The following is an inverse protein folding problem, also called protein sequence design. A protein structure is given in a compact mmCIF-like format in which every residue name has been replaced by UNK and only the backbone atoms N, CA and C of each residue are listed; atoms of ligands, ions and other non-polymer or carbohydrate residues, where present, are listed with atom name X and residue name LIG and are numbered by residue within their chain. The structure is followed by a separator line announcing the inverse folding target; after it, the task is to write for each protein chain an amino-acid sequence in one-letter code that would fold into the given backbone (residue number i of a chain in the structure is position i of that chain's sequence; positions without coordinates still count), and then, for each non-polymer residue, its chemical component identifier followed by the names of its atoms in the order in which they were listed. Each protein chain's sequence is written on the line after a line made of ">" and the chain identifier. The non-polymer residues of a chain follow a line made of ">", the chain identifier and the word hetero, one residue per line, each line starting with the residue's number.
data_IF_952507892767
#
_entry.id   IF_952507892767
#
_cell.length_a   1.000
_cell.length_b   1.000
_cell.length_c   1.000
_cell.angle_alpha   90.00
_cell.angle_beta   90.00
_cell.angle_gamma   90.00
#
_symmetry.space_group_name_H-M   'P 1'
#
loop_
_entity.id
_entity.type
_entity.pdbx_description
1 polymer ?
#
# COMPACT_ATOMS: atom_id res chain seq x y z
N UNK A 1 18.70 -12.30 9.62
CA UNK A 1 17.68 -11.68 8.85
C UNK A 1 16.35 -11.41 9.13
N UNK A 2 15.71 -11.85 9.77
CA UNK A 2 14.12 -11.13 10.25
C UNK A 2 14.43 -9.32 10.74
N UNK A 3 15.32 -8.98 10.80
CA UNK A 3 15.04 -7.66 11.44
C UNK A 3 15.08 -6.23 10.53
N UNK A 4 15.70 -6.71 9.26
CA UNK A 4 15.90 -5.71 8.05
C UNK A 4 14.64 -5.54 7.65
N UNK A 5 13.52 -6.67 7.01
CA UNK A 5 12.24 -5.65 6.14
C UNK A 5 11.52 -5.05 7.47
N UNK A 6 11.68 -4.45 8.54
CA UNK A 6 11.04 -4.05 9.42
C UNK A 6 10.95 -2.08 8.91
N UNK A 7 11.80 -2.10 8.48
CA UNK A 7 12.37 -0.24 8.22
C UNK A 7 11.63 -0.34 7.05
N UNK A 8 11.45 -0.76 5.95
CA UNK A 8 10.68 -0.28 5.23
C UNK A 8 9.12 -0.58 5.15
N UNK A 9 8.36 -1.10 6.45
CA UNK A 9 7.06 -1.88 6.21
C UNK A 9 6.33 -0.49 6.05
N UNK A 10 6.64 0.88 6.62
CA UNK A 10 5.47 1.99 6.49
C UNK A 10 5.32 1.73 4.51
N UNK A 11 6.96 2.17 3.46
CA UNK A 11 6.11 2.02 2.46
C UNK A 11 5.64 0.62 1.73
N UNK A 12 6.19 -0.52 2.33
CA UNK A 12 5.69 -1.81 2.03
C UNK A 12 3.85 -1.80 2.15
N UNK A 13 3.71 -0.97 3.57
CA UNK A 13 2.05 -1.19 4.20
C UNK A 13 1.54 -0.17 2.99
N UNK A 14 1.90 0.82 2.64
CA UNK A 14 0.93 1.88 1.55
C UNK A 14 0.68 1.27 0.16
N UNK A 15 2.15 0.58 -0.34
CA UNK A 15 1.82 -0.35 -1.43
C UNK A 15 0.86 -1.03 -1.33
N UNK A 16 0.70 -2.07 -0.17
CA UNK A 16 -0.21 -3.44 -0.43
C UNK A 16 -1.55 -2.81 -0.24
N UNK A 17 -1.45 -1.74 1.07
CA UNK A 17 -2.90 -1.24 0.52
C UNK A 17 -3.66 -0.52 -0.11
N UNK A 18 -2.28 -0.30 -1.22
CA UNK A 18 -3.21 0.43 -2.39
C UNK A 18 -3.25 -0.79 -3.40
N UNK A 19 -3.05 -2.21 -3.77
CA UNK A 19 -3.40 -2.66 -4.29
C UNK A 19 -4.78 -3.45 -3.89
N UNK A 20 -5.00 -3.60 -2.64
CA UNK A 20 -6.58 -3.82 -1.71
C UNK A 20 -7.18 -3.29 -1.72
N UNK A 21 -6.95 -2.10 -2.35
CA UNK A 21 -8.31 -0.64 -2.63
C UNK A 21 -8.59 -0.91 -3.88
N UNK A 22 -7.54 -1.28 -4.65
CA UNK A 22 -7.98 -1.23 -6.32
C UNK A 22 -8.73 -2.55 -6.27
N UNK A 23 -8.56 -3.86 -5.87
CA UNK A 23 -9.14 -5.41 -5.56
C UNK A 23 -10.62 -4.82 -4.86
N UNK A 24 -10.56 -4.27 -4.05
CA UNK A 24 -11.79 -4.15 -3.18
C UNK A 24 -12.75 -3.21 -4.58
N UNK A 25 -12.64 -2.13 -5.01
CA UNK A 25 -13.02 -1.66 -5.65
C UNK A 25 -13.75 -2.56 -7.42
N UNK A 26 -12.43 -3.09 -7.84
CA UNK A 26 -12.93 -4.30 -8.79
C UNK A 26 -14.13 -5.10 -8.09
N UNK A 27 -14.15 -5.85 -6.68
CA UNK A 27 -14.43 -6.84 -6.39
C UNK A 27 -16.37 -6.28 -6.33
N UNK A 28 -16.21 -5.12 -5.97
CA UNK A 28 -17.73 -4.37 -5.64
C UNK A 28 -18.21 -4.34 -6.84
N UNK A 29 -17.98 -3.61 -8.09
CA UNK A 29 -18.25 -3.81 -9.43
C UNK A 29 -18.74 -5.50 -10.00
N UNK A 30 -17.59 -5.99 -9.61
CA UNK A 30 -18.06 -7.15 -10.04
C UNK A 30 -19.40 -8.03 -9.65
N UNK A 31 -19.31 -7.81 -8.02
CA UNK A 31 -20.24 -8.13 -7.37
C UNK A 31 -21.80 -7.30 -7.91
N UNK A 32 -22.04 -6.47 -8.19
CA UNK A 32 -22.58 -5.53 -8.78
C UNK A 32 -23.02 -6.29 -10.23
N UNK A 33 -22.22 -6.46 -11.03
CA UNK A 33 -22.67 -7.39 -12.50
C UNK A 33 -23.20 -8.76 -11.91
N UNK A 34 -22.59 -9.33 -10.69
CA UNK A 34 -23.25 -10.46 -10.35
C UNK A 34 -24.83 -10.52 -9.75
N UNK A 35 -25.31 -9.98 -9.71
CA UNK A 35 -27.01 -8.70 -9.24
C UNK A 35 -26.99 -8.94 -10.56
N UNK A 36 -26.97 -8.07 -11.88
CA UNK A 36 -27.61 -7.86 -12.89
C UNK A 36 -27.93 -9.52 -13.84
N UNK A 37 -27.05 -10.34 -13.38
CA UNK A 37 -27.34 -11.06 -14.04
C UNK A 37 -28.30 -12.41 -13.11
N UNK A 38 -28.58 -12.35 -12.06
CA UNK A 38 -29.50 -12.61 -11.26
C UNK A 38 -30.75 -12.06 -11.64
N UNK A 39 -30.84 -10.40 -11.74
CA UNK A 39 -32.03 -9.95 -12.14
C UNK A 39 -32.22 -10.45 -13.36
N UNK A 40 -31.40 -11.00 -14.65
CA UNK A 40 -31.78 -11.10 -15.64
C UNK A 40 -32.27 -12.36 -15.60
N UNK A 41 -31.89 -13.58 -14.96
CA UNK A 41 -32.21 -14.92 -14.67
C UNK A 41 -33.91 -15.01 -14.40
N UNK A 42 -34.11 -13.78 -13.13
CA UNK A 42 -35.59 -13.70 -12.56
C UNK A 42 -36.29 -13.11 -13.59
N UNK A 43 -36.30 -12.42 -14.69
CA UNK A 43 -36.43 -11.29 -15.69
C UNK A 43 -37.18 -12.86 -16.44
N UNK A 44 -36.11 -13.33 -16.71
CA UNK A 44 -36.80 -15.10 -17.96
C UNK A 44 -37.76 -15.63 -17.35
N UNK A 45 -37.89 -15.96 -15.92
CA UNK A 45 -38.51 -16.73 -15.31
C UNK A 45 -40.23 -16.05 -15.70
N UNK A 46 -39.81 -14.52 -15.13
CA UNK A 46 -41.19 -13.88 -15.29
C UNK A 46 -41.94 -14.39 -17.14
N UNK A 47 -40.65 -14.06 -17.96
CA UNK A 47 -41.23 -14.09 -19.11
C UNK A 47 -41.86 -15.45 -19.53
N UNK A 48 -41.34 -16.33 -19.08
CA UNK A 48 -41.88 -18.24 -18.98
C UNK A 48 -42.69 -17.99 -18.73
N UNK A 49 -43.62 -17.27 -17.17
CA UNK A 49 -45.06 -17.36 -16.45
C UNK A 49 -45.76 -16.84 -17.56
N UNK A 50 -45.28 -15.78 -18.14
CA UNK A 50 -46.07 -15.05 -18.39
C UNK A 50 -46.82 -15.33 -20.17
N UNK A 51 -45.84 -16.15 -20.55
CA UNK A 51 -46.01 -16.65 -22.29
C UNK A 51 -46.39 -17.68 -21.75
N UNK A 52 -46.24 -18.77 -20.68
CA UNK A 52 -46.98 -19.82 -19.99
C UNK A 52 -48.95 -19.33 -20.19
N UNK A 53 -49.22 -18.65 -19.22
CA UNK A 53 -50.48 -17.89 -19.34
C UNK A 53 -51.10 -17.32 -20.43
N UNK A 54 -50.70 -16.50 -21.35
CA UNK A 54 -51.20 -16.34 -22.70
C UNK A 54 -51.15 -17.27 -23.08
N UNK A 55 -51.10 -18.44 -23.12
CA UNK A 55 -50.97 -19.45 -24.34
C UNK A 55 -51.65 -20.54 -23.48
N UNK A 56 -52.38 -20.70 -22.34
CA UNK A 56 -53.20 -21.77 -21.84
C UNK A 56 -54.77 -21.67 -22.54
N UNK A 57 -55.07 -22.32 -23.03
CA UNK A 57 -56.14 -22.44 -24.08
C UNK A 57 -57.50 -22.78 -22.76
N UNK A 58 -57.55 -23.40 -21.67
CA UNK A 58 -58.28 -23.39 -20.66
C UNK A 58 -58.84 -22.90 -19.95
N UNK A 59 -58.70 -21.30 -19.89
CA UNK A 59 -59.17 -20.20 -18.81
C UNK A 59 -60.11 -20.09 -19.08
N UNK A 60 -61.53 -21.02 -18.61
CA UNK A 60 -62.63 -20.31 -18.81
C UNK A 60 -63.19 -19.24 -18.13
N UNK A 61 -62.66 -18.26 -18.38
CA UNK A 61 -62.38 -16.70 -17.93
C UNK A 61 -63.80 -15.81 -18.87
N UNK A 62 -64.53 -15.55 -18.21
CA UNK A 62 -65.19 -14.01 -18.86
C UNK A 62 -64.64 -13.41 -19.89
N UNK A 63 -64.87 -13.58 -21.44
CA UNK A 63 -64.33 -12.94 -22.30
C UNK A 63 -63.73 -11.65 -21.99
N UNK A 64 -64.22 -10.83 -21.17
CA UNK A 64 -63.92 -9.37 -20.81
C UNK A 64 -62.67 -9.44 -20.13
N UNK A 65 -62.83 -10.22 -18.94
CA UNK A 65 -61.67 -11.13 -18.21
C UNK A 65 -60.75 -11.46 -18.84
N UNK A 66 -60.36 -12.67 -19.83
CA UNK A 66 -59.74 -12.87 -20.47
C UNK A 66 -59.21 -12.07 -21.62
N UNK A 67 -59.81 -10.91 -22.25
CA UNK A 67 -59.03 -9.78 -23.17
C UNK A 67 -58.33 -8.88 -22.08
N UNK A 68 -58.95 -8.30 -21.05
CA UNK A 68 -57.96 -7.54 -20.33
C UNK A 68 -56.87 -8.15 -19.21
N UNK A 69 -56.93 -9.16 -18.82
CA UNK A 69 -55.79 -10.64 -18.53
C UNK A 69 -54.84 -10.91 -19.47
N UNK A 70 -55.34 -11.11 -21.13
CA UNK A 70 -54.00 -11.22 -22.07
C UNK A 70 -53.72 -9.99 -22.19
N UNK A 71 -54.22 -9.03 -22.94
CA UNK A 71 -53.53 -7.33 -23.15
C UNK A 71 -52.34 -7.22 -21.62
N UNK A 72 -52.64 -7.36 -20.76
CA UNK A 72 -51.89 -6.98 -19.82
C UNK A 72 -50.64 -8.29 -19.55
N UNK A 73 -50.59 -8.98 -19.68
CA UNK A 73 -50.10 -10.13 -19.44
C UNK A 73 -48.87 -9.98 -20.62
N UNK A 74 -49.55 -9.80 -22.27
CA UNK A 74 -48.67 -9.21 -23.28
C UNK A 74 -47.53 -8.01 -23.00
N UNK A 75 -48.38 -7.01 -22.23
CA UNK A 75 -47.73 -5.59 -21.72
C UNK A 75 -46.70 -6.19 -21.14
N UNK A 76 -46.71 -6.91 -19.87
CA UNK A 76 -45.51 -7.64 -19.17
C UNK A 76 -44.76 -8.03 -19.69
N UNK A 77 -44.61 -9.30 -20.93
CA UNK A 77 -44.11 -9.84 -21.36
C UNK A 77 -43.06 -9.16 -22.35
N UNK A 78 -43.76 -8.16 -22.94
CA UNK A 78 -43.27 -6.97 -23.96
C UNK A 78 -42.15 -5.79 -23.01
N UNK A 79 -42.47 -5.45 -22.06
CA UNK A 79 -41.21 -5.10 -21.02
C UNK A 79 -40.27 -5.66 -20.36
N UNK A 80 -40.39 -6.84 -20.10
CA UNK A 80 -39.77 -7.60 -19.41
C UNK A 80 -39.06 -8.36 -20.72
N UNK A 81 -39.10 -8.78 -21.54
CA UNK A 81 -38.46 -9.02 -23.22
C UNK A 81 -37.34 -7.48 -23.12
N UNK A 82 -38.08 -6.61 -23.42
CA UNK A 82 -37.42 -5.32 -23.34
C UNK A 82 -36.29 -5.10 -22.28
N UNK A 83 -36.43 -5.20 -21.73
CA UNK A 83 -35.37 -4.48 -20.22
C UNK A 83 -34.64 -5.69 -20.37
N UNK A 84 -34.89 -7.71 -20.72
CA UNK A 84 -33.75 -8.89 -20.88
C UNK A 84 -32.94 -8.84 -22.06
N UNK A 85 -33.30 -8.33 -23.05
CA UNK A 85 -32.88 -7.76 -24.40
C UNK A 85 -31.22 -6.56 -24.01
N UNK A 86 -31.81 -5.58 -23.11
CA UNK A 86 -30.97 -4.64 -22.71
C UNK A 86 -29.73 -5.22 -22.15
N UNK A 87 -30.05 -5.94 -20.64
CA UNK A 87 -29.29 -6.31 -19.88
C UNK A 87 -28.49 -7.34 -20.58
N UNK A 88 -28.75 -8.04 -21.29
CA UNK A 88 -28.24 -9.16 -22.62
C UNK A 88 -26.40 -8.08 -23.34
N UNK A 89 -26.90 -7.32 -23.51
CA UNK A 89 -25.77 -6.04 -24.11
C UNK A 89 -25.22 -5.43 -23.20
N UNK A 90 -25.84 -5.35 -21.89
CA UNK A 90 -24.79 -4.26 -21.25
C UNK A 90 -23.91 -5.44 -20.08
N UNK A 91 -24.31 -6.26 -19.97
CA UNK A 91 -24.24 -7.11 -18.90
C UNK A 91 -21.99 -7.90 -19.36
N UNK A 92 -22.63 -8.16 -20.75
CA UNK A 92 -21.02 -8.35 -21.33
C UNK A 92 -20.26 -7.20 -21.39
N UNK A 93 -20.66 -6.22 -21.90
CA UNK A 93 -19.84 -4.86 -21.84
C UNK A 93 -19.03 -4.26 -20.44
N UNK A 94 -19.73 -4.76 -19.40
CA UNK A 94 -19.61 -4.54 -18.43
C UNK A 94 -18.43 -5.33 -17.68
N UNK A 95 -18.57 -6.55 -18.25
CA UNK A 95 -17.64 -7.64 -17.99
C UNK A 95 -16.55 -7.36 -18.49
N UNK A 96 -16.37 -7.21 -19.45
CA UNK A 96 -15.09 -6.58 -20.75
C UNK A 96 -14.75 -5.70 -20.04
N UNK A 97 -15.07 -4.39 -19.32
CA UNK A 97 -14.68 -3.11 -18.99
C UNK A 97 -14.01 -4.07 -17.63
N UNK A 98 -14.56 -4.51 -16.75
CA UNK A 98 -13.64 -5.24 -15.61
C UNK A 98 -12.16 -6.34 -16.01
N UNK A 99 -12.63 -7.22 -16.95
CA UNK A 99 -11.57 -8.23 -16.84
C UNK A 99 -10.65 -7.37 -17.52
N UNK A 100 -10.38 -6.43 -18.82
CA UNK A 100 -8.85 -5.99 -18.74
C UNK A 100 -8.14 -5.40 -17.81
N UNK A 101 -8.73 -4.93 -16.40
CA UNK A 101 -8.31 -4.28 -15.31
C UNK A 101 -7.36 -5.36 -14.68
N UNK A 102 -8.01 -6.42 -14.80
CA UNK A 102 -6.94 -7.52 -14.03
C UNK A 102 -5.39 -8.10 -14.40
N UNK A 103 -5.21 -7.68 -15.76
CA UNK A 103 -3.78 -7.39 -16.20
C UNK A 103 -2.93 -6.73 -15.98
N UNK A 104 -3.62 -4.80 -15.66
CA UNK A 104 -3.02 -3.60 -14.99
C UNK A 104 -2.82 -4.05 -13.64
N UNK A 105 -3.89 -4.16 -12.72
CA UNK A 105 -3.55 -4.73 -11.84
C UNK A 105 -2.11 -5.73 -11.17
N UNK A 106 -2.37 -6.72 -11.86
CA UNK A 106 -1.06 -7.48 -11.38
C UNK A 106 0.20 -6.83 -12.27
N UNK A 107 0.32 -5.84 -12.56
CA UNK A 107 0.78 -5.26 -13.35
C UNK A 107 1.95 -4.34 -12.23
N UNK A 108 0.54 -4.11 -11.67
CA UNK A 108 0.86 -2.70 -10.57
C UNK A 108 1.41 -3.59 -9.17
N UNK A 109 1.25 -5.01 -8.90
CA UNK A 109 1.49 -5.54 -8.12
C UNK A 109 2.93 -5.90 -8.11
N UNK A 110 3.22 -6.51 -9.17
CA UNK A 110 4.36 -6.89 -10.07
C UNK A 110 5.84 -5.87 -9.59
N UNK A 111 5.18 -4.43 -10.23
CA UNK A 111 5.97 -2.88 -9.86
C UNK A 111 6.47 -2.97 -8.38
N UNK A 112 5.39 -2.50 -7.60
CA UNK A 112 5.71 -2.50 -6.02
C UNK A 112 6.63 -3.60 -5.71
N UNK A 113 6.42 -4.92 -5.73
CA UNK A 113 7.29 -6.22 -5.57
C UNK A 113 8.51 -5.60 -6.09
N UNK A 114 8.75 -5.45 -7.41
CA UNK A 114 10.56 -5.32 -7.52
C UNK A 114 10.75 -3.98 -6.81
N UNK A 115 10.27 -3.22 -6.72
CA UNK A 115 10.28 -1.33 -6.23
C UNK A 115 11.04 -1.84 -4.95
N UNK A 116 10.33 -2.41 -4.16
CA UNK A 116 10.48 -2.69 -2.44
C UNK A 116 11.48 -3.70 -2.60
N UNK A 117 11.83 -4.86 -3.33
CA UNK A 117 13.67 -5.98 -3.47
C UNK A 117 14.50 -4.76 -3.84
N UNK A 118 14.28 -3.59 -4.93
CA UNK A 118 15.56 -2.85 -5.14
C UNK A 118 15.35 -2.01 -3.85
N UNK A 119 14.86 -1.31 -3.16
CA UNK A 119 14.62 -0.68 -1.71
C UNK A 119 15.54 -1.25 -0.72
N UNK A 120 15.20 -2.61 -0.64
CA UNK A 120 16.12 -3.59 0.52
C UNK A 120 17.03 -3.80 -0.14
N UNK A 121 17.89 -4.21 -1.18
CA UNK A 121 18.75 -4.19 -1.79
C UNK A 121 20.13 -3.21 -1.67
N UNK A 122 18.95 -1.93 -1.97
CA UNK A 122 20.06 -0.73 -2.35
C UNK A 122 20.28 -0.36 -0.55
N UNK A 123 19.83 -0.83 0.22
CA UNK A 123 19.94 -0.15 1.82
C UNK A 123 21.40 -1.63 1.90
N UNK A 124 21.03 -2.84 2.12
CA UNK A 124 21.50 -4.20 2.24
C UNK A 124 22.89 -3.52 1.40
N UNK A 125 23.25 -3.07 0.42
CA UNK A 125 24.63 -3.06 -0.39
C UNK A 125 25.15 -1.85 0.88
N UNK A 126 24.15 -0.73 1.08
CA UNK A 126 25.11 0.56 1.77
C UNK A 126 25.43 -0.15 2.58
N UNK A 127 24.40 -0.75 3.78
CA UNK A 127 25.10 -0.99 5.25
C UNK A 127 26.48 -2.41 4.91
N UNK A 128 26.09 -2.90 4.20
CA UNK A 128 27.34 -3.79 3.94
C UNK A 128 28.65 -2.73 3.52
N UNK A 129 28.36 -2.09 2.87
CA UNK A 129 29.75 -1.05 2.86
C UNK A 129 30.47 -0.39 4.29
N UNK A 130 29.23 0.21 4.69
CA UNK A 130 29.30 1.00 6.00
C UNK A 130 29.87 0.15 7.33
N UNK A 131 29.65 -1.49 7.41
CA UNK A 131 30.24 -2.05 8.68
C UNK A 131 31.86 -2.38 7.76
N UNK A 132 32.61 -2.83 6.82
CA UNK A 132 33.42 -2.57 6.22
C UNK A 132 34.55 -2.16 7.64
N UNK A 133 35.14 -2.89 7.61
CA UNK A 133 36.41 -2.32 8.80
C UNK A 133 37.30 -1.64 8.07
N UNK A 134 37.08 0.13 8.44
CA UNK A 134 38.72 0.34 8.10
C UNK A 134 40.14 0.07 7.77
N UNK A 135 40.54 -0.10 6.44
CA UNK A 135 41.80 -0.85 6.87
C UNK A 135 42.88 -0.30 6.49
N UNK A 136 42.66 1.61 6.61
CA UNK A 136 43.65 2.45 6.37
C UNK A 136 44.67 2.31 7.31
N UNK A 137 46.18 2.75 6.87
CA UNK A 137 46.86 3.02 7.93
C UNK A 137 47.83 4.32 8.15
N UNK A 138 47.14 4.69 7.77
CA UNK A 138 47.90 6.73 7.84
C UNK A 138 46.57 7.55 6.92
N UNK A 139 46.66 8.44 7.46
CA UNK A 139 45.90 10.25 7.22
C UNK A 139 45.69 9.70 6.25
N UNK A 140 46.43 9.69 4.95
CA UNK A 140 46.05 9.89 3.63
C UNK A 140 44.87 8.73 2.79
N UNK A 141 45.48 7.59 3.36
CA UNK A 141 44.19 6.31 3.13
C UNK A 141 43.17 6.81 4.17
N UNK A 142 43.41 7.34 5.35
CA UNK A 142 41.65 7.64 6.00
C UNK A 142 40.88 8.57 5.33
N UNK A 143 41.64 9.54 4.43
CA UNK A 143 40.99 10.60 4.44
C UNK A 143 40.11 10.23 2.78
N UNK A 144 41.11 9.02 1.97
CA UNK A 144 40.42 8.36 0.83
C UNK A 144 39.11 7.71 0.84
N UNK A 145 39.60 6.88 2.19
CA UNK A 145 38.70 6.13 2.70
C UNK A 145 36.99 6.93 2.77
N UNK A 146 37.63 8.00 3.91
CA UNK A 146 36.53 8.80 4.29
C UNK A 146 35.60 9.37 2.69
N UNK A 147 36.08 9.96 1.96
CA UNK A 147 35.45 10.38 0.83
C UNK A 147 35.01 9.63 -0.58
N UNK A 148 35.44 8.43 -0.41
CA UNK A 148 35.08 6.61 -0.58
C UNK A 148 33.41 6.88 -0.37
N UNK A 149 33.44 6.86 1.42
CA UNK A 149 32.19 6.38 1.53
C UNK A 149 30.91 7.04 1.26
N UNK A 150 32.16 8.75 1.60
CA UNK A 150 30.58 9.84 1.31
C UNK A 150 30.36 9.31 -0.27
N UNK A 151 30.51 9.35 -1.20
CA UNK A 151 30.43 9.12 -2.75
C UNK A 151 29.81 7.71 -2.88
N UNK A 152 29.58 6.74 -1.85
CA UNK A 152 28.90 5.63 -1.92
C UNK A 152 27.82 6.40 -1.12
N UNK A 153 27.30 6.99 -0.12
CA UNK A 153 26.11 7.46 0.29
C UNK A 153 25.39 8.22 -0.81
N UNK A 154 26.19 9.15 -1.25
CA UNK A 154 25.35 10.00 -2.66
C UNK A 154 25.13 9.25 -3.30
N UNK A 155 25.52 7.98 -4.13
CA UNK A 155 24.71 7.06 -4.85
C UNK A 155 23.84 6.17 -4.13
N UNK A 156 23.74 5.80 -3.21
CA UNK A 156 22.40 5.25 -2.09
C UNK A 156 21.33 6.94 -2.32
N UNK A 157 21.60 7.91 -2.05
CA UNK A 157 20.62 8.87 -1.76
C UNK A 157 19.95 8.96 -2.86
N UNK A 158 20.99 8.93 -4.16
CA UNK A 158 19.82 9.16 -5.85
C UNK A 158 19.40 8.05 -5.66
N UNK A 159 19.82 6.61 -5.68
CA UNK A 159 18.85 5.16 -5.88
C UNK A 159 18.15 5.15 -5.24
N UNK A 160 17.57 5.35 -3.86
CA UNK A 160 16.95 5.95 -2.80
C UNK A 160 15.72 6.80 -3.92
N UNK A 161 15.79 8.15 -4.39
CA UNK A 161 15.16 8.89 -5.03
C UNK A 161 14.67 8.35 -6.00
N UNK A 162 15.86 7.84 -7.12
CA UNK A 162 14.95 7.31 -8.17
C UNK A 162 13.26 6.37 -8.05
N UNK A 163 14.03 5.50 -6.64
CA UNK A 163 12.98 4.19 -6.43
C UNK A 163 11.89 5.21 -5.90
N UNK A 164 12.06 6.05 -4.70
CA UNK A 164 10.37 6.89 -4.69
C UNK A 164 10.23 7.40 -5.44
N UNK A 165 10.59 7.90 -6.75
CA UNK A 165 9.83 8.45 -8.02
C UNK A 165 9.22 7.36 -8.85
N UNK A 166 9.45 6.18 -8.83
CA UNK A 166 8.87 5.14 -9.21
C UNK A 166 7.53 4.33 -8.75
N UNK A 167 7.60 4.54 -7.11
CA UNK A 167 6.77 4.35 -6.18
C UNK A 167 5.52 5.09 -6.08
N UNK A 168 5.50 6.83 -6.39
CA UNK A 168 4.94 7.43 -6.27
C UNK A 168 4.10 7.51 -7.69
N UNK A 169 4.90 6.93 -9.03
CA UNK A 169 4.68 7.05 -10.20
C UNK A 169 3.40 5.82 -10.14
N UNK A 170 3.89 4.87 -9.61
CA UNK A 170 2.90 3.62 -9.42
C UNK A 170 1.71 3.77 -8.82
N UNK A 171 1.54 4.62 -7.94
CA UNK A 171 0.71 4.96 -7.09
C UNK A 171 -0.40 5.93 -7.93
N UNK A 172 0.38 6.97 -8.40
CA UNK A 172 -0.34 7.13 -9.62
C UNK A 172 -1.13 6.70 -10.50
N UNK A 173 -0.76 5.48 -11.23
CA UNK A 173 -1.43 4.47 -11.77
C UNK A 173 -2.43 3.83 -11.08
N UNK A 174 -2.37 3.86 -9.97
CA UNK A 174 -2.89 3.07 -9.02
C UNK A 174 -4.37 3.80 -8.78
N UNK A 175 -4.18 5.48 -8.82
CA UNK A 175 -5.33 6.22 -8.31
C UNK A 175 -6.09 6.23 -10.13
N UNK A 176 -5.40 5.75 -11.04
CA UNK A 176 -5.71 6.19 -12.32
C UNK A 176 -6.88 5.02 -12.68
N UNK A 177 -6.40 4.04 -12.49
CA UNK A 177 -6.89 2.70 -12.44
C UNK A 177 -8.31 2.58 -11.74
N UNK A 178 -8.16 2.75 -10.65
CA UNK A 178 -9.61 3.04 -9.36
C UNK A 178 -10.47 4.20 -9.95
N UNK A 179 -9.88 4.67 -10.67
CA UNK A 179 -11.10 6.36 -11.24
C UNK A 179 -11.97 5.09 -12.38
N UNK A 180 -10.84 4.53 -13.38
CA UNK A 180 -11.42 4.25 -14.47
C UNK A 180 -12.23 3.06 -13.97
N UNK A 181 -12.04 2.71 -13.11
CA UNK A 181 -13.02 1.18 -12.49
C UNK A 181 -14.37 2.12 -12.18
N UNK A 182 -14.05 3.00 -11.59
CA UNK A 182 -15.29 3.98 -11.18
C UNK A 182 -16.50 4.71 -11.79
N UNK A 183 -15.52 4.68 -12.95
CA UNK A 183 -16.33 5.72 -14.19
C UNK A 183 -17.32 4.72 -15.25
N UNK A 184 -16.73 3.72 -15.33
CA UNK A 184 -17.18 2.63 -15.57
C UNK A 184 -18.43 2.21 -15.16
N UNK A 185 -18.13 1.49 -13.88
CA UNK A 185 -19.67 1.79 -12.85
C UNK A 185 -20.78 2.45 -12.93
N UNK A 186 -20.38 3.98 -12.97
CA UNK A 186 -21.21 5.28 -12.85
C UNK A 186 -21.62 5.59 -14.48
N UNK A 187 -20.90 4.35 -15.29
CA UNK A 187 -21.86 4.79 -16.62
C UNK A 187 -22.61 3.84 -16.84
N UNK A 188 -22.66 2.56 -16.13
CA UNK A 188 -23.27 1.12 -15.93
C UNK A 188 -24.39 1.67 -15.32
N UNK A 189 -24.53 2.69 -14.40
CA UNK A 189 -25.49 2.88 -13.27
C UNK A 189 -26.17 3.62 -14.39
N UNK A 190 -25.91 4.83 -14.90
CA UNK A 190 -26.54 5.67 -15.87
C UNK A 190 -27.18 5.03 -17.13
N UNK A 191 -26.77 3.91 -17.46
CA UNK A 191 -27.57 3.47 -18.91
C UNK A 191 -28.78 2.53 -17.81
N UNK A 192 -28.34 1.60 -17.00
CA UNK A 192 -29.25 1.43 -16.29
C UNK A 192 -30.76 1.95 -15.94
N UNK A 193 -30.24 3.12 -15.68
CA UNK A 193 -31.50 3.67 -14.57
C UNK A 193 -32.10 4.83 -15.85
N UNK A 194 -31.28 5.25 -17.07
CA UNK A 194 -31.59 5.98 -18.04
C UNK A 194 -32.78 4.55 -18.96
N UNK A 195 -33.03 3.20 -18.86
CA UNK A 195 -32.99 2.22 -19.42
C UNK A 195 -34.49 2.09 -18.49
N UNK A 196 -34.17 1.60 -17.26
CA UNK A 196 -35.11 1.72 -16.38
C UNK A 196 -36.87 2.48 -16.57
N UNK A 197 -36.56 3.42 -16.43
CA UNK A 197 -37.25 4.63 -16.64
C UNK A 197 -38.09 4.54 -17.68
N UNK A 198 -37.42 4.48 -18.32
CA UNK A 198 -38.30 4.25 -20.38
C UNK A 198 -38.88 2.66 -20.37
N UNK A 199 -38.44 2.01 -19.32
CA UNK A 199 -39.66 0.29 -19.55
C UNK A 199 -40.43 -0.16 -18.56
N UNK A 200 -40.26 0.21 -17.17
CA UNK A 200 -41.13 0.48 -16.36
C UNK A 200 -41.60 2.28 -15.82
N UNK A 201 -43.03 1.80 -15.98
CA UNK A 201 -43.76 3.15 -15.68
C UNK A 201 -43.44 3.22 -14.07
N UNK A 202 -42.61 4.30 -13.75
CA UNK A 202 -42.17 4.78 -12.48
C UNK A 202 -43.29 5.45 -11.79
N UNK A 203 -43.98 5.24 -10.45
CA UNK A 203 -44.58 6.43 -10.05
C UNK A 203 -43.73 8.07 -10.12
N UNK A 204 -44.03 9.13 -10.28
CA UNK A 204 -43.36 10.31 -9.95
C UNK A 204 -42.88 10.65 -8.85
N UNK A 205 -43.13 9.88 -7.30
CA UNK A 205 -42.80 10.10 -6.38
C UNK A 205 -41.46 8.74 -5.88
N UNK A 206 -41.21 8.07 -6.83
CA UNK A 206 -39.86 7.53 -6.84
C UNK A 206 -39.11 7.56 -8.22
N UNK A 207 -39.20 8.58 -8.57
CA UNK A 207 -38.25 9.54 -9.67
C UNK A 207 -37.03 10.66 -8.94
N UNK A 208 -37.32 10.77 -8.12
CA UNK A 208 -36.51 11.65 -7.45
C UNK A 208 -34.84 10.80 -7.07
N UNK A 209 -35.42 9.58 -6.87
CA UNK A 209 -34.26 8.79 -6.12
C UNK A 209 -33.25 8.47 -7.63
N UNK A 210 -34.18 8.23 -8.19
CA UNK A 210 -33.38 7.76 -9.74
C UNK A 210 -32.32 9.33 -10.58
N UNK A 211 -33.04 10.31 -10.18
CA UNK A 211 -32.25 11.42 -10.58
C UNK A 211 -31.19 12.19 -9.41
N UNK A 212 -31.65 11.78 -8.14
CA UNK A 212 -30.21 11.87 -7.12
C UNK A 212 -29.22 11.25 -7.44
N UNK A 213 -29.47 9.78 -7.75
CA UNK A 213 -28.35 8.90 -7.88
C UNK A 213 -27.76 9.29 -9.58
N UNK A 214 -28.13 9.88 -10.47
CA UNK A 214 -27.56 10.47 -11.52
C UNK A 214 -27.18 11.89 -11.62
N UNK A 215 -27.49 12.36 -10.76
CA UNK A 215 -26.86 14.07 -10.42
C UNK A 215 -26.02 14.42 -9.21
N UNK A 216 -25.96 13.13 -8.48
CA UNK A 216 -24.77 13.47 -7.70
C UNK A 216 -23.45 12.92 -8.58
N UNK A 217 -22.97 13.45 -9.63
CA UNK A 217 -22.43 13.36 -10.52
C UNK A 217 -20.77 14.56 -10.25
N UNK A 218 -21.63 15.06 -9.03
CA UNK A 218 -20.40 16.05 -8.66
C UNK A 218 -19.78 16.22 -7.75
N UNK A 219 -19.96 15.21 -6.29
CA UNK A 219 -19.01 14.98 -5.32
C UNK A 219 -18.81 13.33 -4.39
N UNK A 220 -18.78 13.13 -5.68
CA UNK A 220 -18.83 11.69 -5.20
C UNK A 220 -17.38 11.56 -5.13
N UNK A 221 -16.08 12.08 -4.14
CA UNK A 221 -14.75 12.04 -4.09
C UNK A 221 -14.20 10.76 -5.29
N UNK A 222 -13.22 11.38 -6.19
CA UNK A 222 -12.29 10.47 -6.79
C UNK A 222 -11.71 10.26 -6.02
N UNK A 223 -10.70 9.09 -5.86
CA UNK A 223 -10.01 8.82 -5.20
C UNK A 223 -8.58 8.91 -5.24
N UNK A 224 -8.10 10.36 -3.99
CA UNK A 224 -7.66 11.05 -3.71
C UNK A 224 -5.85 10.08 -3.24
N UNK A 225 -5.01 10.24 -3.47
CA UNK A 225 -3.80 9.30 -2.83
C UNK A 225 -2.80 10.07 -2.41
N UNK A 226 -3.42 11.52 -2.16
CA UNK A 226 -2.01 12.27 -1.27
C UNK A 226 -1.43 11.77 -0.25
N UNK A 227 -2.49 11.80 0.97
CA UNK A 227 -2.14 10.82 2.37
C UNK A 227 -1.30 9.28 1.93
N UNK A 228 -1.53 9.00 0.93
CA UNK A 228 -0.66 7.52 0.58
C UNK A 228 0.94 8.22 0.51
N UNK A 229 1.14 8.85 -0.88
CA UNK A 229 2.29 10.06 -1.08
C UNK A 229 2.75 10.65 -0.26
N UNK A 230 2.40 11.25 0.75
CA UNK A 230 2.74 11.93 1.86
C UNK A 230 3.28 11.36 3.05
N UNK A 231 2.78 9.60 3.19
CA UNK A 231 3.03 8.78 3.99
C UNK A 231 4.56 8.58 3.41
N UNK A 232 4.30 7.90 1.98
CA UNK A 232 5.81 7.66 1.38
C UNK A 232 6.68 8.49 1.72
N UNK A 233 6.76 9.59 1.45
CA UNK A 233 7.67 10.73 1.72
C UNK A 233 7.82 10.82 2.83
N UNK A 234 7.36 10.91 4.06
CA UNK A 234 7.81 11.32 5.34
C UNK A 234 8.72 9.81 5.26
N UNK A 235 8.46 8.42 5.18
CA UNK A 235 8.93 7.48 5.39
C UNK A 235 10.32 7.50 4.67
N UNK A 236 10.80 7.88 3.49
CA UNK A 236 11.62 7.62 2.50
C UNK A 236 12.75 9.18 2.96
N UNK A 237 12.04 10.08 3.68
CA UNK A 237 13.10 11.33 4.26
C UNK A 237 14.15 10.25 5.29
N UNK A 238 12.87 9.54 6.03
CA UNK A 238 13.76 8.71 7.31
C UNK A 238 15.12 7.89 7.11
N UNK A 239 14.80 7.74 5.74
CA UNK A 239 15.88 6.79 5.07
C UNK A 239 16.90 7.50 4.39
N UNK A 240 16.85 8.14 3.81
CA UNK A 240 17.72 9.54 3.57
C UNK A 240 18.98 9.86 4.06
N UNK A 241 18.53 10.17 5.33
CA UNK A 241 19.63 9.68 6.95
C UNK A 241 19.66 8.15 7.82
N UNK A 242 20.64 7.52 7.14
CA UNK A 242 20.39 6.35 7.82
C UNK A 242 21.28 6.68 8.97
N UNK A 243 20.96 5.89 9.76
CA UNK A 243 21.50 6.01 11.18
C UNK A 243 23.08 5.03 11.40
N UNK A 244 23.62 5.03 10.12
CA UNK A 244 24.46 4.05 10.80
C UNK A 244 25.71 4.26 11.26
N UNK A 245 26.02 3.09 11.86
CA UNK A 245 27.06 3.44 13.11
C UNK A 245 28.49 2.71 12.10
N UNK A 246 29.19 3.66 11.81
CA UNK A 246 30.64 3.43 11.20
C UNK A 246 31.46 2.83 12.78
N UNK A 247 31.73 1.80 12.05
CA UNK A 247 32.55 0.40 12.63
C UNK A 247 34.20 1.11 13.10
N UNK A 248 34.24 2.03 12.40
CA UNK A 248 35.55 2.91 13.31
C UNK A 248 35.50 4.64 13.67
N UNK A 249 34.59 4.73 14.17
CA UNK A 249 34.35 5.68 15.10
C UNK A 249 35.19 5.55 16.16
N UNK A 250 35.67 4.41 16.83
CA UNK A 250 36.00 4.02 17.82
C UNK A 250 36.86 2.84 18.43
N UNK A 251 37.51 2.57 16.88
CA UNK A 251 38.86 1.32 17.17
C UNK A 251 40.15 2.19 17.67
N UNK A 252 40.49 2.19 18.84
CA UNK A 252 41.29 2.79 19.35
C UNK A 252 42.62 2.01 18.97
N UNK A 253 44.13 2.20 18.84
CA UNK A 253 44.96 1.73 18.77
C UNK A 253 45.25 1.13 19.94
N UNK A 254 45.61 2.30 20.63
CA UNK A 254 46.28 2.33 22.12
C UNK A 254 45.54 1.55 23.09
N UNK A 255 45.70 0.55 23.72
CA UNK A 255 44.95 -0.52 24.79
C UNK A 255 44.54 -0.28 25.93
N UNK A 256 44.65 1.27 26.06
CA UNK A 256 43.97 1.95 27.42
C UNK A 256 43.66 3.45 26.82
N UNK A 257 42.60 3.74 27.12
CA UNK A 257 41.88 4.86 26.76
C UNK A 257 40.87 5.05 27.80
N UNK A 258 41.22 6.07 28.50
CA UNK A 258 40.56 7.22 29.45
C UNK A 258 39.28 7.54 29.38
N UNK A 259 37.80 7.32 29.34
CA UNK A 259 36.77 7.78 28.72
C UNK A 259 36.04 8.64 29.67
N UNK A 260 35.08 9.72 29.73
CA UNK A 260 33.88 9.64 30.40
C UNK A 260 32.77 9.33 30.01
N UNK A 261 31.90 9.16 30.83
CA UNK A 261 30.61 8.45 31.00
C UNK A 261 29.36 9.64 31.06
N UNK A 262 29.75 9.57 29.43
CA UNK A 262 28.69 10.99 29.07
C UNK A 262 26.64 10.57 29.53
N UNK A 263 26.65 9.60 29.29
CA UNK A 263 25.15 8.85 30.05
C UNK A 263 25.34 7.39 31.04
N UNK A 264 24.62 7.69 32.09
CA UNK A 264 24.95 6.71 33.42
C UNK A 264 23.79 5.64 32.40
N UNK A 265 24.51 4.34 32.46
CA UNK A 265 23.91 3.24 31.84
C UNK A 265 23.80 1.94 33.12
N UNK A 266 22.55 1.14 33.65
CA UNK A 266 22.08 0.07 34.46
C UNK A 266 22.06 -1.11 33.87
N UNK A 267 22.88 -2.01 34.13
CA UNK A 267 22.77 -3.36 33.69
C UNK A 267 21.84 -4.20 33.79
N UNK A 268 21.95 -4.46 32.14
CA UNK A 268 21.14 -5.48 31.93
C UNK A 268 21.04 -6.81 32.42
N UNK A 269 22.02 -7.21 31.82
CA UNK A 269 22.55 -8.62 31.72
C UNK A 269 23.90 -8.97 31.79
N UNK A 270 24.15 -10.31 31.78
CA UNK A 270 25.24 -10.91 33.26
C UNK A 270 26.23 -10.40 31.53
N UNK A 271 27.36 -9.73 32.47
CA UNK A 271 28.42 -9.28 32.02
C UNK A 271 28.78 -7.73 31.91
N UNK A 272 27.92 -7.12 31.57
CA UNK A 272 27.93 -5.35 32.16
C UNK A 272 27.77 -4.91 33.55
N UNK A 273 28.19 -3.91 33.45
CA UNK A 273 28.59 -2.69 34.76
C UNK A 273 27.28 -1.74 35.03
N UNK A 274 27.01 -1.01 36.17
CA UNK A 274 26.40 -0.34 36.13
C UNK A 274 27.58 0.85 35.97
N UNK A 275 27.42 1.75 34.76
CA UNK A 275 28.33 3.30 35.27
C UNK A 275 27.15 4.63 34.74
N UNK A 276 28.24 5.46 36.10
CA UNK A 276 27.15 6.59 36.23
C UNK A 276 27.67 7.97 35.19
N UNK A 277 26.95 8.51 35.25
CA UNK A 277 27.17 9.72 34.14
C UNK A 277 28.41 10.71 35.23
N UNK A 278 29.72 11.08 34.18
CA UNK A 278 30.57 12.04 34.84
C UNK A 278 31.92 10.94 35.34
N UNK A 279 31.58 10.14 35.72
CA UNK A 279 32.27 8.42 35.89
C UNK A 279 33.26 8.46 34.78
N UNK A 280 35.10 8.20 35.19
CA UNK A 280 36.23 7.85 34.40
C UNK A 280 36.00 6.45 34.14
N UNK A 281 36.21 5.70 32.90
CA UNK A 281 36.33 4.43 32.88
C UNK A 281 37.60 4.17 31.76
N UNK A 282 38.33 2.97 32.00
CA UNK A 282 39.11 2.71 30.92
C UNK A 282 38.61 1.91 29.72
N UNK A 283 38.71 1.82 28.92
CA UNK A 283 38.13 1.15 27.44
C UNK A 283 39.75 -0.04 27.47
N UNK A 284 39.21 -1.05 27.55
CA UNK A 284 39.91 -2.46 27.64
C UNK A 284 40.07 -3.21 25.85
N UNK A 285 38.39 -2.86 25.67
CA UNK A 285 38.33 -3.69 25.12
C UNK A 285 37.28 -3.10 23.56
N UNK A 286 38.07 -2.61 22.55
CA UNK A 286 36.36 -1.56 21.43
C UNK A 286 36.15 -2.26 20.74
N UNK A 287 36.43 -3.96 20.11
CA UNK A 287 36.36 -5.01 18.97
C UNK A 287 34.55 -4.81 18.96
N UNK A 288 33.98 -4.57 19.52
CA UNK A 288 32.59 -4.97 19.74
C UNK A 288 32.18 -3.31 19.34
N UNK A 289 31.29 -3.01 18.26
CA UNK A 289 30.58 -1.21 18.54
C UNK A 289 29.99 -1.27 19.02
N UNK A 290 29.08 -2.06 19.60
CA UNK A 290 27.61 -1.51 20.67
C UNK A 290 27.95 -1.55 21.45
N UNK A 291 28.98 -2.20 22.61
CA UNK A 291 29.42 -2.50 23.93
C UNK A 291 30.79 -2.76 23.91
N UNK A 292 31.49 -2.08 25.17
CA UNK A 292 32.83 -2.32 25.33
C UNK A 292 33.15 -2.55 26.22
N UNK A 293 34.23 -3.37 26.90
CA UNK A 293 34.79 -3.76 28.03
C UNK A 293 35.25 -2.50 28.26
N UNK A 294 34.85 -2.07 29.65
CA UNK A 294 35.32 -0.92 30.23
C UNK A 294 35.86 -1.49 31.83
N UNK A 295 37.02 -1.10 32.22
CA UNK A 295 37.46 -0.86 33.70
C UNK A 295 37.20 0.11 34.69
N UNK A 296 36.39 -0.04 35.48
CA UNK A 296 36.10 1.22 36.66
C UNK A 296 37.83 1.33 37.50
N UNK A 297 37.75 2.29 37.78
CA UNK A 297 38.57 2.90 38.84
C UNK A 297 38.74 2.14 40.08
N UNK A 298 37.69 1.32 41.13
CA UNK A 298 37.66 0.30 41.70
C UNK A 298 37.92 -1.01 40.98
N UNK A 299 38.68 -1.07 40.40
CA UNK A 299 38.75 -2.45 39.16
C UNK A 299 38.25 -3.28 38.33
N UNK A 300 36.62 -3.27 38.83
CA UNK A 300 35.12 -3.81 38.31
C UNK A 300 35.64 -3.44 36.64
N UNK A 301 35.59 -4.81 35.89
CA UNK A 301 35.69 -4.49 34.55
C UNK A 301 34.17 -5.33 33.92
N UNK A 302 33.70 -4.84 32.87
CA UNK A 302 32.56 -5.17 32.11
C UNK A 302 32.06 -4.44 31.07
N UNK A 303 31.06 -5.14 30.63
CA UNK A 303 30.66 -4.10 29.27
C UNK A 303 29.49 -2.99 29.62
N UNK A 304 29.74 -1.86 28.62
CA UNK A 304 28.71 -0.93 28.89
C UNK A 304 28.58 -0.48 27.32
N UNK A 305 27.31 -0.33 27.19
CA UNK A 305 27.00 0.35 25.42
C UNK A 305 28.07 1.65 24.96
N UNK A 306 29.01 1.56 23.98
CA UNK A 306 29.91 2.65 23.04
C UNK A 306 29.05 3.90 23.53
N UNK A 307 27.62 4.10 23.28
CA UNK A 307 27.23 5.28 23.01
C UNK A 307 27.29 6.35 24.52
N UNK A 308 27.37 5.35 25.67
CA UNK A 308 27.57 6.05 27.05
C UNK A 308 29.07 6.38 27.47
N UNK A 309 29.63 6.71 26.39
CA UNK A 309 31.53 7.10 26.58
C UNK A 309 31.51 7.97 25.41
N UNK A 310 32.37 9.17 26.18
CA UNK A 310 33.19 9.89 25.31
C UNK A 310 34.52 10.12 25.24
N UNK A 311 35.71 10.22 24.84
CA UNK A 311 37.13 10.50 24.93
C UNK A 311 37.69 11.19 25.80
N UNK A 312 37.99 11.31 27.04
CA UNK A 312 38.45 12.24 28.21
C UNK A 312 39.47 13.44 26.89
N UNK A 313 38.85 14.47 26.85
CA UNK A 313 39.70 15.28 26.41
C UNK A 313 40.87 15.90 27.48
N UNK A 314 42.13 16.10 26.99
CA UNK A 314 43.31 16.36 27.52
C UNK A 314 43.08 17.92 27.84
N UNK A 315 42.70 18.53 28.89
CA UNK A 315 42.66 19.60 29.17
C UNK A 315 44.23 19.92 28.61
N UNK A 316 44.77 20.70 28.21
CA UNK A 316 45.90 21.94 27.88
C UNK A 316 46.07 22.71 28.54
#
# INVERSE_FOLDING_TARGET
>A
MRGKSKQFEPIQNVMSKSVENIELVKKRFTDSIKWLKNAKKQLNKILDCTNALTHTPDLHLHPQIHTNTYSTFSQLSNVASNFQAFLSETIPMAKSSINDTSAKISSIRSQFRSQHNSLISIHDELYSMLLSPNKSSNSQEYLEHGFHLHCQYLRYFNQITEIQDKIIKTLNETKELINLIKEAEKSLVKKLNNNALKTFPVKKELMPMFEKNANNENNENMYDNKNEIKEVNESFEEQREPQFRIADEFRFEDAKIEMEVLKGFNKVEQGQIDIVEGEIVTVIDSNFPEYWTVKKANGIEGEVPALCLIPKQKQA
#
